data_IF_862504602712
#
_entry.id   IF_862504602712
#
_cell.length_a   1.000
_cell.length_b   1.000
_cell.length_c   1.000
_cell.angle_alpha   90.00
_cell.angle_beta   90.00
_cell.angle_gamma   90.00
#
_symmetry.space_group_name_H-M   'P 1'
#
loop_
_entity.id
_entity.type
_entity.pdbx_description
1 polymer ?
#
# COMPACT_ATOMS: atom_id res chain seq x y z
N UNK A 1 21.16 -4.91 30.32
CA UNK A 1 19.87 -4.28 29.65
C UNK A 1 18.98 -4.04 30.82
N UNK A 2 18.82 -2.70 30.67
CA UNK A 2 17.92 -2.01 31.45
C UNK A 2 16.41 -1.89 30.52
N UNK A 3 15.58 -2.90 31.18
CA UNK A 3 14.48 -2.73 30.52
C UNK A 3 13.69 -1.60 30.83
N UNK A 4 13.72 -0.85 30.06
CA UNK A 4 12.69 -0.13 29.95
C UNK A 4 11.19 -0.16 29.39
N UNK A 5 10.22 -0.72 30.05
CA UNK A 5 9.34 -0.95 29.07
C UNK A 5 8.77 -0.59 27.98
N UNK A 6 8.92 0.88 27.83
CA UNK A 6 8.52 2.38 27.35
C UNK A 6 9.11 1.82 26.28
N UNK A 7 10.59 1.27 26.02
CA UNK A 7 11.34 1.07 24.74
C UNK A 7 11.04 -0.01 23.70
N UNK A 8 11.17 -1.33 24.49
CA UNK A 8 10.70 -2.32 24.40
C UNK A 8 9.11 -2.36 23.42
N UNK A 9 8.25 -1.61 24.61
CA UNK A 9 7.28 -0.90 23.38
C UNK A 9 6.90 -0.59 22.05
N UNK A 10 8.21 0.56 22.12
CA UNK A 10 8.54 1.29 20.88
C UNK A 10 9.12 0.36 19.95
N UNK A 11 9.86 -0.61 20.49
CA UNK A 11 10.35 -2.16 19.69
C UNK A 11 9.41 -2.59 18.47
N UNK A 12 8.89 -3.17 19.42
CA UNK A 12 7.64 -4.26 19.05
C UNK A 12 6.45 -3.29 17.99
N UNK A 13 6.31 -1.98 18.50
CA UNK A 13 5.47 -1.31 17.53
C UNK A 13 6.58 -1.04 16.20
N UNK A 14 7.52 -0.72 16.23
CA UNK A 14 8.29 -0.45 14.87
C UNK A 14 8.79 -1.76 14.32
N UNK A 15 8.91 -2.97 14.63
CA UNK A 15 8.46 -4.33 14.29
C UNK A 15 7.48 -4.69 13.70
N UNK A 16 6.39 -4.48 14.19
CA UNK A 16 5.22 -4.34 13.67
C UNK A 16 4.84 -3.23 12.22
N UNK A 17 5.02 -2.00 12.58
CA UNK A 17 4.79 -0.86 11.91
C UNK A 17 5.63 -0.75 10.51
N UNK A 18 6.94 -1.23 10.60
CA UNK A 18 8.03 -1.17 9.66
C UNK A 18 7.45 -2.12 8.40
N UNK A 19 7.29 -3.19 8.56
CA UNK A 19 7.36 -4.08 7.48
C UNK A 19 5.68 -4.17 6.80
N UNK A 20 4.83 -3.83 7.83
CA UNK A 20 3.50 -3.07 6.80
C UNK A 20 3.37 -1.89 6.26
N UNK A 21 3.96 -0.42 6.65
CA UNK A 21 4.12 0.16 5.92
C UNK A 21 5.13 0.06 4.67
N UNK A 22 6.37 -0.49 4.60
CA UNK A 22 7.23 -0.93 3.83
C UNK A 22 6.45 -1.53 2.56
N UNK A 23 5.74 -2.53 2.81
CA UNK A 23 4.55 -3.52 1.96
C UNK A 23 3.67 -2.65 1.59
N UNK A 24 2.68 -1.84 1.99
CA UNK A 24 1.84 -0.49 1.84
C UNK A 24 2.72 0.23 0.94
N UNK A 25 3.15 0.51 0.77
CA UNK A 25 4.21 1.68 -0.26
C UNK A 25 4.58 0.78 -1.49
N UNK A 26 5.07 -0.08 -0.63
CA UNK A 26 5.65 -1.36 -1.98
C UNK A 26 4.80 -1.44 -3.17
N UNK A 27 3.93 -1.92 -2.59
CA UNK A 27 2.64 -2.74 -3.20
C UNK A 27 2.31 -1.57 -4.13
N UNK A 28 1.80 0.01 -3.76
CA UNK A 28 1.44 0.97 -4.23
C UNK A 28 2.67 1.39 -5.87
N UNK A 29 3.90 1.37 -5.47
CA UNK A 29 4.56 2.06 -6.17
C UNK A 29 4.93 0.95 -6.99
N UNK A 30 5.15 -0.62 -6.87
CA UNK A 30 4.96 -1.21 -7.65
C UNK A 30 3.89 -1.76 -8.36
N UNK A 31 2.72 -1.46 -8.38
CA UNK A 31 1.31 -1.29 -8.95
C UNK A 31 1.49 0.26 -10.32
N UNK A 32 2.08 1.26 -9.88
CA UNK A 32 2.41 2.20 -10.90
C UNK A 32 2.97 1.47 -11.66
N UNK A 33 4.29 0.50 -11.68
CA UNK A 33 5.35 0.48 -12.61
C UNK A 33 5.21 -0.97 -13.16
N UNK A 34 4.32 -1.67 -12.70
CA UNK A 34 3.78 -3.06 -13.29
C UNK A 34 2.98 -3.36 -14.15
N UNK A 35 1.53 -2.41 -13.35
CA UNK A 35 0.40 -2.49 -14.00
C UNK A 35 -0.43 -0.95 -13.85
N UNK A 36 0.26 -0.12 -14.84
CA UNK A 36 -0.02 1.16 -14.54
C UNK A 36 -1.20 1.39 -15.11
N UNK A 37 -1.77 0.60 -16.49
CA UNK A 37 -3.61 0.81 -16.65
C UNK A 37 -4.18 0.54 -15.37
N UNK A 38 -3.97 -0.34 -14.38
CA UNK A 38 -4.92 -0.80 -13.31
C UNK A 38 -5.17 0.52 -12.71
N UNK A 39 -3.67 1.72 -12.67
CA UNK A 39 -3.77 2.91 -11.52
C UNK A 39 -4.09 4.41 -12.34
N UNK A 40 -3.94 5.04 -13.76
CA UNK A 40 -4.08 5.96 -14.20
C UNK A 40 -5.11 5.29 -15.52
N UNK A 41 -5.45 4.49 -16.05
CA UNK A 41 -6.59 4.22 -16.78
C UNK A 41 -8.13 3.50 -15.90
N UNK A 42 -9.14 4.26 -16.06
CA UNK A 42 -10.45 3.68 -15.53
C UNK A 42 -11.41 3.24 -16.72
N UNK A 43 -11.85 1.89 -16.69
CA UNK A 43 -13.22 1.47 -18.00
C UNK A 43 -14.27 2.30 -17.34
N UNK A 44 -14.50 2.88 -18.07
CA UNK A 44 -16.26 3.06 -18.37
C UNK A 44 -17.34 2.62 -18.70
N UNK A 45 -17.05 1.84 -20.11
CA UNK A 45 -17.74 0.68 -20.79
C UNK A 45 -16.73 -0.35 -21.21
N UNK A 46 -17.77 -1.73 -21.47
CA UNK A 46 -16.96 -2.41 -21.71
C UNK A 46 -15.97 -3.00 -23.14
N UNK A 47 -14.51 -2.40 -22.59
CA UNK A 47 -13.14 -2.08 -23.78
C UNK A 47 -13.11 -0.67 -23.97
N UNK A 48 -13.86 0.34 -23.17
CA UNK A 48 -13.50 1.53 -23.38
C UNK A 48 -12.90 2.34 -22.32
N UNK A 49 -11.47 2.79 -22.15
CA UNK A 49 -10.79 3.10 -21.09
C UNK A 49 -10.48 5.05 -21.65
N UNK A 50 -10.53 5.38 -20.12
CA UNK A 50 -10.44 6.93 -20.33
C UNK A 50 -9.10 7.14 -19.10
N UNK A 51 -8.69 8.22 -19.32
CA UNK A 51 -7.70 8.37 -18.26
C UNK A 51 -8.60 8.81 -16.63
N UNK A 52 -8.08 7.87 -15.84
CA UNK A 52 -8.28 8.17 -14.67
C UNK A 52 -8.66 9.59 -13.79
N UNK A 53 -9.32 9.58 -13.13
CA UNK A 53 -9.55 11.11 -12.40
C UNK A 53 -8.24 10.95 -11.22
N UNK A 54 -7.94 12.53 -10.30
CA UNK A 54 -7.55 12.30 -9.61
C UNK A 54 -7.91 11.45 -8.03
N UNK A 55 -9.03 11.68 -8.09
CA UNK A 55 -9.68 10.45 -6.68
C UNK A 55 -9.85 9.09 -7.69
N UNK A 56 -10.09 8.58 -8.68
CA UNK A 56 -9.98 7.31 -8.65
C UNK A 56 -8.53 6.31 -8.64
N UNK A 57 -7.32 7.27 -9.29
CA UNK A 57 -5.81 7.26 -8.96
C UNK A 57 -5.68 6.98 -7.05
N UNK A 58 -6.05 7.97 -6.61
CA UNK A 58 -6.12 7.76 -5.33
C UNK A 58 -6.82 6.75 -4.94
N UNK A 59 -8.13 6.36 -5.14
CA UNK A 59 -8.40 5.01 -4.53
C UNK A 59 -7.72 3.74 -4.86
N UNK A 60 -7.39 3.68 -6.34
CA UNK A 60 -6.13 2.82 -6.69
C UNK A 60 -5.27 2.56 -5.80
N UNK A 61 -4.61 3.44 -5.80
CA UNK A 61 -3.08 3.36 -4.98
C UNK A 61 -3.75 2.82 -3.21
N UNK A 62 -4.46 3.11 -3.09
CA UNK A 62 -4.96 3.12 -1.57
C UNK A 62 -5.44 1.95 -1.61
N UNK A 63 -6.34 1.12 -2.44
CA UNK A 63 -6.44 -0.64 -2.98
C UNK A 63 -5.04 -0.96 -2.78
N UNK A 64 -4.18 -0.55 -3.55
CA UNK A 64 -3.06 -1.37 -3.57
C UNK A 64 -2.20 -1.29 -2.04
N UNK A 65 -2.05 -0.20 -1.70
CA UNK A 65 -1.62 -0.30 -0.40
C UNK A 65 -2.18 -1.13 0.72
N UNK A 66 -3.29 -1.10 0.67
CA UNK A 66 -4.58 -1.84 1.77
C UNK A 66 -3.83 -3.36 1.52
N UNK A 67 -3.87 -3.70 0.41
CA UNK A 67 -3.25 -4.94 0.12
C UNK A 67 -2.11 -5.47 0.25
N UNK A 68 -0.98 -4.47 -0.47
CA UNK A 68 0.36 -4.55 0.21
C UNK A 68 0.30 -4.36 1.99
N UNK A 69 -0.33 -3.81 2.77
CA UNK A 69 -0.42 -3.53 4.26
C UNK A 69 -0.78 -4.83 4.85
N UNK A 70 -1.81 -5.93 3.71
CA UNK A 70 -2.36 -7.04 4.67
C UNK A 70 -1.54 -7.55 4.50
N UNK A 71 -0.65 -7.82 3.45
CA UNK A 71 0.43 -8.76 3.09
C UNK A 71 1.53 -8.79 3.92
N UNK A 72 1.99 -7.99 4.37
CA UNK A 72 2.69 -6.93 5.58
C UNK A 72 2.44 -7.80 6.84
N UNK A 73 1.21 -7.60 7.51
CA UNK A 73 1.12 -8.57 8.35
C UNK A 73 1.18 -9.87 8.67
N UNK A 74 0.89 -10.47 7.67
CA UNK A 74 1.28 -11.64 7.27
C UNK A 74 2.12 -11.84 7.60
N UNK A 75 3.72 -11.28 7.30
CA UNK A 75 4.80 -11.11 7.18
C UNK A 75 5.30 -11.46 8.16
#
# INVERSE_FOLDING_TARGET
>A
MSGNPKHLARLVLATLIAPVTAAAIGCALLAMIMAPELVFQTEVYSGEYRSATLREIATSLFGFSLIGASMGVLL
#
